data_IF_637885504959
#
_entry.id   IF_637885504959
#
_cell.length_a   1.000
_cell.length_b   1.000
_cell.length_c   1.000
_cell.angle_alpha   90.00
_cell.angle_beta   90.00
_cell.angle_gamma   90.00
#
_symmetry.space_group_name_H-M   'P 1'
#
loop_
_entity.id
_entity.type
_entity.pdbx_description
1 polymer ?
#
# COMPACT_ATOMS: atom_id res chain seq x y z
N UNK A 1 -12.08 10.76 -20.59
CA UNK A 1 -11.45 9.40 -21.64
C UNK A 1 -10.72 8.93 -21.27
N UNK A 2 -10.58 8.82 -19.68
CA UNK A 2 -9.18 7.72 -20.06
C UNK A 2 -9.59 6.27 -18.99
N UNK A 3 -10.17 5.67 -20.63
CA UNK A 3 -10.48 4.09 -20.25
C UNK A 3 -9.41 3.50 -20.01
N UNK A 4 -8.90 3.26 -18.74
CA UNK A 4 -7.33 2.47 -18.41
C UNK A 4 -8.27 0.82 -18.43
N UNK A 5 -7.40 0.44 -18.94
CA UNK A 5 -7.94 -1.06 -19.38
C UNK A 5 -7.60 -1.97 -18.12
N UNK A 6 -8.59 -2.51 -17.08
CA UNK A 6 -8.12 -3.19 -16.14
C UNK A 6 -7.97 -4.91 -16.46
N UNK A 7 -7.09 -4.92 -16.07
CA UNK A 7 -6.50 -6.31 -15.86
C UNK A 7 -6.45 -7.38 -14.81
N UNK A 8 -7.16 -8.51 -14.77
CA UNK A 8 -7.69 -9.09 -13.48
C UNK A 8 -6.04 -10.33 -13.98
N UNK A 9 -5.77 -10.17 -12.48
CA UNK A 9 -4.60 -11.39 -12.47
C UNK A 9 -4.42 -12.82 -12.64
N UNK A 10 -4.32 -13.92 -12.84
CA UNK A 10 -4.73 -14.77 -12.70
C UNK A 10 -5.31 -15.88 -11.87
N UNK A 11 -6.61 -15.72 -11.53
CA UNK A 11 -7.60 -16.64 -10.83
C UNK A 11 -8.45 -15.46 -10.53
N UNK A 12 -7.90 -13.76 -10.89
CA UNK A 12 -9.03 -13.03 -10.30
C UNK A 12 -10.17 -12.59 -11.04
N UNK A 13 -11.78 -12.91 -10.28
CA UNK A 13 -12.87 -12.45 -11.41
C UNK A 13 -12.54 -11.39 -12.11
N UNK A 14 -12.96 -10.37 -13.17
CA UNK A 14 -12.61 -9.64 -13.82
C UNK A 14 -13.56 -8.16 -13.60
N UNK A 15 -14.53 -8.30 -13.01
CA UNK A 15 -15.44 -7.67 -12.10
C UNK A 15 -14.77 -7.37 -10.69
N UNK A 16 -14.14 -8.28 -9.70
CA UNK A 16 -13.54 -7.91 -8.72
C UNK A 16 -12.40 -6.60 -8.97
N UNK A 17 -11.63 -7.14 -9.83
CA UNK A 17 -10.66 -6.32 -10.67
C UNK A 17 -10.97 -5.27 -11.07
N UNK A 18 -12.00 -4.86 -11.42
CA UNK A 18 -12.93 -3.47 -12.17
C UNK A 18 -12.84 -3.00 -10.86
N UNK A 19 -13.70 -3.26 -9.78
CA UNK A 19 -14.11 -2.38 -8.81
C UNK A 19 -13.31 -2.85 -7.53
N UNK A 20 -11.85 -3.09 -7.53
CA UNK A 20 -10.79 -2.83 -6.82
C UNK A 20 -9.68 -1.96 -7.13
N UNK A 21 -10.15 -1.81 -8.48
CA UNK A 21 -9.22 -0.62 -9.46
C UNK A 21 -9.94 0.43 -9.17
N UNK A 22 -11.44 1.01 -9.31
CA UNK A 22 -12.18 1.49 -8.98
C UNK A 22 -12.11 2.07 -7.56
N UNK A 23 -12.03 1.26 -6.36
CA UNK A 23 -11.80 1.30 -5.33
C UNK A 23 -10.96 1.76 -4.96
N UNK A 24 -9.24 2.00 -5.56
CA UNK A 24 -8.43 2.04 -5.46
C UNK A 24 -7.95 3.87 -5.82
N UNK A 25 -8.74 4.13 -7.23
CA UNK A 25 -8.78 5.26 -7.77
C UNK A 25 -9.89 6.37 -6.76
N UNK A 26 -10.93 5.70 -6.12
CA UNK A 26 -11.59 6.58 -5.09
C UNK A 26 -11.30 6.74 -3.77
N UNK A 27 -10.14 6.00 -2.66
CA UNK A 27 -9.21 6.11 -2.12
C UNK A 27 -8.36 7.60 -2.30
N UNK A 28 -7.65 6.80 -4.09
CA UNK A 28 -6.66 7.93 -4.43
C UNK A 28 -7.28 9.49 -4.25
N UNK A 29 -8.41 9.64 -4.74
CA UNK A 29 -9.03 10.57 -4.87
C UNK A 29 -9.71 11.29 -3.97
N UNK A 30 -9.87 10.31 -2.81
CA UNK A 30 -10.52 10.71 -1.22
C UNK A 30 -12.03 10.94 -1.45
N UNK A 31 -12.84 10.76 -2.78
CA UNK A 31 -13.95 10.74 -3.27
C UNK A 31 -14.96 9.65 -4.14
N UNK A 32 -15.89 9.31 -3.52
CA UNK A 32 -16.71 8.49 -4.79
C UNK A 32 -16.17 8.66 -6.17
N UNK A 33 -15.87 7.94 -7.05
CA UNK A 33 -15.43 7.60 -8.09
C UNK A 33 -17.01 7.61 -8.86
N UNK A 34 -17.28 8.02 -10.19
CA UNK A 34 -18.47 7.55 -10.99
C UNK A 34 -17.16 6.97 -12.24
N UNK A 35 -17.71 5.79 -12.42
CA UNK A 35 -17.09 5.28 -13.49
C UNK A 35 -17.86 4.52 -14.69
N UNK A 36 -17.84 4.51 -15.94
CA UNK A 36 -18.71 3.87 -17.06
C UNK A 36 -17.73 2.63 -17.61
N UNK A 37 -18.10 1.23 -16.95
CA UNK A 37 -17.40 0.50 -17.11
C UNK A 37 -17.93 -0.42 -18.46
N UNK A 38 -17.12 -0.76 -19.59
CA UNK A 38 -17.37 -1.14 -20.69
C UNK A 38 -17.10 -2.84 -20.88
N UNK A 39 -17.97 -3.65 -20.78
CA UNK A 39 -17.68 -5.24 -21.01
C UNK A 39 -18.32 -5.75 -22.78
N UNK A 40 -16.97 -5.56 -23.31
CA UNK A 40 -17.09 -5.74 -24.68
C UNK A 40 -17.78 -7.10 -24.83
N UNK A 41 -17.51 -7.98 -24.03
CA UNK A 41 -17.66 -9.81 -24.36
C UNK A 41 -19.13 -9.50 -23.72
N UNK A 42 -19.67 -8.33 -23.10
CA UNK A 42 -21.26 -8.84 -22.90
C UNK A 42 -22.06 -7.55 -23.76
N UNK A 43 -21.25 -7.11 -24.15
CA UNK A 43 -21.59 -5.45 -25.77
C UNK A 43 -22.25 -4.52 -24.53
N UNK A 44 -22.19 -4.34 -23.27
CA UNK A 44 -22.84 -3.72 -21.96
C UNK A 44 -22.16 -1.95 -22.12
N UNK A 45 -22.46 -1.15 -21.30
CA UNK A 45 -21.80 0.09 -20.68
C UNK A 45 -22.49 -0.08 -19.63
N UNK A 46 -22.12 0.12 -18.52
CA UNK A 46 -22.93 -0.06 -16.76
C UNK A 46 -22.46 1.20 -16.09
N UNK A 47 -22.74 2.12 -15.62
CA UNK A 47 -22.29 3.26 -14.96
C UNK A 47 -22.33 2.85 -13.53
N UNK A 48 -21.43 2.97 -12.85
CA UNK A 48 -21.28 2.80 -11.58
C UNK A 48 -20.56 3.79 -10.85
N UNK A 49 -20.92 3.58 -9.60
CA UNK A 49 -20.31 4.99 -8.82
C UNK A 49 -19.57 3.65 -7.82
N UNK A 50 -18.04 3.93 -7.03
CA UNK A 50 -17.72 3.55 -6.42
C UNK A 50 -17.07 4.31 -4.87
N UNK A 51 -17.68 4.09 -3.90
CA UNK A 51 -16.88 4.63 -2.31
C UNK A 51 -15.61 4.37 -2.06
N UNK A 52 -14.87 5.09 -1.26
CA UNK A 52 -13.79 4.79 -0.81
C UNK A 52 -13.59 3.47 0.36
N UNK A 53 -14.57 3.71 0.90
CA UNK A 53 -14.94 1.76 1.76
C UNK A 53 -15.35 0.88 0.79
N UNK A 54 -15.41 1.29 -0.42
CA UNK A 54 -15.50 -0.26 -1.39
C UNK A 54 -17.05 -0.74 -1.56
N UNK A 55 -17.87 0.26 -0.88
CA UNK A 55 -19.55 -0.01 -1.52
C UNK A 55 -19.41 0.52 -3.20
N UNK A 56 -20.15 -0.01 -3.68
CA UNK A 56 -20.48 -0.12 -5.27
C UNK A 56 -22.32 0.17 -4.99
N UNK A 57 -22.67 1.09 -6.42
CA UNK A 57 -23.67 1.50 -6.42
C UNK A 57 -23.63 1.29 -8.11
N UNK A 58 -25.12 0.76 -8.90
CA UNK A 58 -25.10 1.34 -10.12
C UNK A 58 -26.05 2.92 -10.05
N UNK A 59 -25.59 3.74 -11.02
CA UNK A 59 -25.83 4.71 -10.75
C UNK A 59 -26.84 5.29 -12.56
N UNK A 60 -26.74 4.35 -12.74
CA UNK A 60 -28.03 4.24 -13.78
C UNK A 60 -28.26 2.75 -14.39
N UNK A 61 -29.26 2.48 -15.39
CA UNK A 61 -29.59 1.34 -16.28
C UNK A 61 -28.36 1.03 -17.13
N UNK A 62 -27.75 -0.44 -16.98
CA UNK A 62 -27.25 -0.59 -18.13
C UNK A 62 -27.21 -0.82 -19.69
N UNK A 63 -26.95 0.07 -20.56
CA UNK A 63 -27.52 0.06 -22.17
C UNK A 63 -26.10 -0.83 -22.78
N UNK A 64 -26.93 -1.44 -23.72
CA UNK A 64 -26.42 -2.31 -24.40
C UNK A 64 -25.78 -1.10 -25.48
N UNK A 65 -24.46 -2.00 -26.09
CA UNK A 65 -23.94 -0.93 -26.78
C UNK A 65 -24.39 -1.65 -28.49
N UNK A 66 -24.52 -1.29 -29.66
CA UNK A 66 -24.68 -2.01 -30.49
C UNK A 66 -22.85 -1.76 -31.32
N UNK A 67 -22.42 -3.00 -31.37
CA UNK A 67 -21.30 -3.34 -32.21
C UNK A 67 -21.14 -2.28 -33.20
N UNK A 68 -20.12 -1.62 -33.70
CA UNK A 68 -19.30 -0.80 -34.18
C UNK A 68 -19.78 -1.87 -35.78
N UNK A 69 -21.03 -1.08 -36.28
CA UNK A 69 -21.17 -1.09 -37.97
C UNK A 69 -19.85 -0.46 -38.49
N UNK A 70 -19.00 -0.83 -39.22
CA UNK A 70 -18.04 -0.43 -40.10
C UNK A 70 -18.69 0.38 -41.05
N UNK A 71 -18.86 1.68 -41.13
CA UNK A 71 -19.22 2.37 -41.72
C UNK A 71 -18.43 2.76 -43.01
N UNK A 72 -18.79 1.80 -44.27
CA UNK A 72 -18.33 1.90 -45.28
C UNK A 72 -18.41 3.32 -46.15
N UNK A 73 -17.38 4.15 -46.25
CA UNK A 73 -16.68 4.90 -47.68
C UNK A 73 -17.13 4.72 -48.97
N UNK A 74 -17.92 4.68 -49.93
CA UNK A 74 -17.97 4.07 -51.16
C UNK A 74 -16.85 4.25 -52.11
N UNK A 75 -16.56 3.78 -52.74
CA UNK A 75 -17.89 3.33 -54.06
C UNK A 75 -16.85 2.11 -55.70
N UNK A 76 -17.81 2.11 -56.48
CA UNK A 76 -19.12 1.21 -57.19
C UNK A 76 -18.57 0.33 -57.96
N UNK A 77 -19.49 -0.63 -57.85
CA UNK A 77 -19.57 -1.48 -58.87
C UNK A 77 -20.63 -2.61 -58.95
N UNK A 78 -21.26 -2.62 -60.59
CA UNK A 78 -22.81 -3.02 -60.53
C UNK A 78 -22.84 -4.63 -60.73
N UNK A 79 -24.17 -4.95 -60.39
CA UNK A 79 -24.67 -6.60 -60.77
C UNK A 79 -24.04 -7.44 -59.61
N UNK A 80 -25.08 -8.41 -59.36
CA UNK A 80 -26.50 -8.44 -59.94
C UNK A 80 -26.57 -9.62 -58.33
N UNK A 81 -28.45 -9.75 -58.00
CA UNK A 81 -28.72 -11.11 -57.77
C UNK A 81 -28.12 -12.27 -57.11
N UNK A 82 -28.81 -12.51 -55.92
CA UNK A 82 -29.57 -13.87 -55.59
C UNK A 82 -29.61 -14.09 -54.33
N UNK A 83 -30.32 -14.36 -53.57
CA UNK A 83 -30.83 -15.62 -52.51
C UNK A 83 -30.23 -16.41 -51.12
N UNK A 84 -30.88 -16.01 -49.85
CA UNK A 84 -30.94 -16.97 -49.04
C UNK A 84 -30.24 -18.10 -48.45
N UNK A 85 -30.54 -17.52 -47.14
CA UNK A 85 -30.61 -18.79 -46.21
C UNK A 85 -29.28 -19.50 -45.37
N UNK A 86 -29.50 -19.58 -44.40
CA UNK A 86 -28.96 -20.65 -43.59
C UNK A 86 -28.02 -21.35 -43.39
N UNK A 87 -27.12 -21.52 -42.36
CA UNK A 87 -26.44 -22.66 -41.72
C UNK A 87 -25.87 -22.89 -41.08
N UNK A 88 -24.84 -23.64 -40.27
CA UNK A 88 -23.94 -24.75 -39.95
C UNK A 88 -22.38 -24.65 -40.23
N UNK A 89 -21.83 -23.88 -39.12
CA UNK A 89 -21.00 -25.02 -38.56
C UNK A 89 -19.34 -25.38 -38.94
N UNK A 90 -18.24 -25.14 -38.15
CA UNK A 90 -17.17 -26.07 -38.73
C UNK A 90 -16.01 -25.39 -39.18
N UNK A 91 -15.13 -24.68 -38.04
CA UNK A 91 -13.83 -25.15 -38.43
C UNK A 91 -12.94 -24.29 -37.64
N UNK A 92 -12.16 -25.38 -36.74
CA UNK A 92 -10.59 -24.32 -36.11
C UNK A 92 -9.94 -24.89 -36.92
N UNK A 93 -8.83 -23.49 -37.66
CA UNK A 93 -7.40 -24.44 -37.09
C UNK A 93 -6.43 -23.48 -36.28
N UNK A 94 -5.40 -23.99 -35.83
CA UNK A 94 -4.51 -22.94 -35.20
C UNK A 94 -3.64 -22.11 -36.08
N UNK A 95 -2.64 -21.30 -35.91
CA UNK A 95 -1.29 -21.62 -35.90
C UNK A 95 -0.87 -19.82 -35.54
N UNK A 96 0.19 -19.90 -35.02
CA UNK A 96 0.89 -19.04 -34.14
C UNK A 96 1.20 -17.19 -34.85
N UNK A 97 1.07 -16.59 -34.04
CA UNK A 97 1.80 -15.83 -34.49
C UNK A 97 2.19 -14.46 -33.22
N UNK A 98 3.83 -14.88 -32.41
CA UNK A 98 4.40 -13.70 -31.63
C UNK A 98 3.76 -12.14 -32.32
N UNK A 99 3.47 -11.25 -31.63
CA UNK A 99 3.84 -9.82 -31.81
C UNK A 99 3.93 -8.93 -30.58
N UNK A 100 5.09 -8.19 -30.46
CA UNK A 100 5.11 -7.30 -29.31
C UNK A 100 4.27 -5.56 -29.33
N UNK A 101 3.74 -5.34 -28.76
CA UNK A 101 2.83 -4.08 -28.58
C UNK A 101 3.81 -2.87 -28.80
N UNK A 102 3.38 -1.84 -29.68
CA UNK A 102 3.47 -0.58 -29.56
C UNK A 102 2.58 0.58 -28.46
N UNK A 103 3.48 1.53 -27.93
CA UNK A 103 2.74 2.22 -27.43
C UNK A 103 2.02 3.10 -27.97
N UNK A 104 1.40 4.05 -27.40
CA UNK A 104 0.88 5.34 -27.96
C UNK A 104 0.03 6.19 -26.44
N UNK A 105 0.94 7.40 -26.59
CA UNK A 105 0.77 8.56 -24.95
C UNK A 105 -0.40 9.26 -25.37
N UNK A 106 -0.36 10.02 -24.32
CA UNK A 106 -1.45 11.67 -24.32
C UNK A 106 -2.18 11.59 -22.64
N UNK A 107 -2.01 12.43 -22.12
CA UNK A 107 -1.34 14.08 -21.39
C UNK A 107 -2.17 14.90 -20.88
N UNK A 108 -2.08 15.06 -19.80
CA UNK A 108 -2.80 15.69 -18.58
C UNK A 108 -2.41 17.18 -18.25
N UNK A 109 -3.04 18.39 -18.65
CA UNK A 109 -3.06 19.32 -17.86
C UNK A 109 -3.10 19.46 -16.76
N UNK A 110 -1.97 19.76 -15.98
CA UNK A 110 -2.30 20.28 -14.48
C UNK A 110 -2.76 21.88 -13.71
N UNK A 111 -4.04 21.77 -13.27
CA UNK A 111 -4.30 23.15 -12.45
C UNK A 111 -4.16 22.34 -10.84
N UNK A 112 -3.23 23.26 -10.45
CA UNK A 112 -2.85 22.81 -8.94
C UNK A 112 -3.71 23.63 -7.84
N UNK A 113 -4.01 22.77 -6.93
CA UNK A 113 -4.88 23.10 -5.56
C UNK A 113 -4.30 22.22 -4.78
N UNK A 114 -2.98 22.91 -3.89
CA UNK A 114 -2.63 22.54 -2.64
C UNK A 114 -3.77 21.82 -1.87
N UNK A 115 -3.47 20.75 -1.21
CA UNK A 115 -4.67 20.13 -0.83
C UNK A 115 -3.80 18.81 0.95
N UNK A 116 -4.35 19.44 1.55
CA UNK A 116 -3.41 18.36 2.19
C UNK A 116 -3.38 16.91 2.56
N UNK A 117 -2.40 15.97 2.45
CA UNK A 117 -2.43 14.51 2.46
C UNK A 117 -2.63 14.04 3.64
N UNK A 118 -3.99 13.11 3.53
CA UNK A 118 -4.26 12.58 4.75
C UNK A 118 -3.48 11.08 4.86
N UNK A 119 -2.48 10.78 5.49
CA UNK A 119 -1.73 9.80 5.39
C UNK A 119 -2.78 8.78 6.34
N UNK A 120 -3.16 7.58 5.51
CA UNK A 120 -3.53 6.43 5.77
C UNK A 120 -2.21 5.29 5.93
N UNK A 121 -2.40 5.24 7.50
CA UNK A 121 -1.29 4.39 7.98
C UNK A 121 -1.02 3.51 7.14
N UNK A 122 0.49 2.94 7.16
CA UNK A 122 1.02 1.65 6.89
C UNK A 122 0.61 0.65 7.81
N UNK A 123 0.22 -0.54 7.33
CA UNK A 123 -0.18 -2.06 8.25
C UNK A 123 1.12 -2.15 8.84
N UNK A 124 1.07 -2.31 10.24
CA UNK A 124 2.15 -1.97 11.57
C UNK A 124 2.82 -0.78 11.90
N UNK A 125 2.26 0.17 11.98
CA UNK A 125 2.23 1.57 12.59
C UNK A 125 0.90 1.75 12.83
N UNK A 126 -0.11 1.09 12.84
CA UNK A 126 -1.47 1.82 12.91
C UNK A 126 -1.63 2.28 14.68
N UNK A 127 -1.06 1.36 15.25
CA UNK A 127 -1.69 1.79 16.46
C UNK A 127 -0.55 3.38 16.21
N UNK A 128 0.71 3.95 16.54
CA UNK A 128 1.30 5.03 16.72
C UNK A 128 0.46 5.68 15.62
N UNK A 129 0.36 5.72 14.58
CA UNK A 129 -0.65 6.67 14.06
C UNK A 129 -2.20 7.07 14.30
N UNK A 130 -2.84 6.09 14.75
CA UNK A 130 -4.19 5.85 15.59
C UNK A 130 -3.88 6.89 16.93
N UNK A 131 -3.24 6.77 17.63
CA UNK A 131 -2.67 7.60 18.74
C UNK A 131 -2.11 9.37 18.16
N UNK A 132 -1.57 9.20 17.43
CA UNK A 132 -0.91 10.55 16.76
C UNK A 132 -2.17 11.10 15.83
N UNK A 133 -3.04 10.99 15.42
CA UNK A 133 -4.18 11.35 15.08
C UNK A 133 -5.14 11.47 15.88
N UNK A 134 -5.43 10.44 16.57
CA UNK A 134 -6.57 10.69 17.38
C UNK A 134 -6.69 11.91 18.73
N UNK A 135 -7.60 11.79 19.47
CA UNK A 135 -7.92 13.14 20.59
C UNK A 135 -7.32 12.47 22.17
N UNK A 136 -6.64 11.17 22.39
CA UNK A 136 -6.76 10.29 23.31
C UNK A 136 -5.38 11.17 24.14
N UNK A 137 -5.01 10.75 25.54
CA UNK A 137 -4.31 11.15 26.23
C UNK A 137 -2.58 10.53 26.08
N UNK A 138 -1.35 11.04 25.56
CA UNK A 138 -0.38 10.78 24.76
C UNK A 138 1.18 10.56 25.89
N UNK A 139 0.58 10.28 26.75
CA UNK A 139 1.46 9.55 28.21
C UNK A 139 0.79 8.69 28.95
N UNK A 140 1.68 7.64 29.67
CA UNK A 140 0.76 6.77 30.44
C UNK A 140 1.09 6.94 31.89
N UNK A 141 1.95 7.88 32.25
CA UNK A 141 2.49 8.04 33.76
C UNK A 141 2.57 9.63 34.17
N UNK A 142 2.09 9.75 35.19
CA UNK A 142 1.99 11.33 35.71
C UNK A 142 3.11 11.88 35.50
N UNK A 143 4.35 11.32 35.88
CA UNK A 143 5.58 11.84 35.97
C UNK A 143 5.83 12.34 34.21
N UNK A 144 5.53 11.28 33.31
CA UNK A 144 5.42 11.50 31.66
C UNK A 144 4.83 12.90 31.17
N UNK A 145 3.52 12.98 32.12
CA UNK A 145 2.21 13.66 31.26
C UNK A 145 3.44 15.53 31.63
N UNK A 146 4.05 15.41 33.17
CA UNK A 146 4.56 16.07 33.43
C UNK A 146 5.32 17.09 32.10
N UNK A 147 6.83 16.30 31.94
CA UNK A 147 7.37 16.48 31.07
C UNK A 147 7.21 16.64 29.42
N UNK A 148 6.07 15.40 29.10
CA UNK A 148 5.93 15.19 27.89
C UNK A 148 4.53 15.68 26.88
N UNK A 149 3.83 16.57 28.15
CA UNK A 149 1.93 16.50 27.06
C UNK A 149 2.69 18.02 26.07
N UNK A 150 3.57 18.79 26.70
CA UNK A 150 3.44 20.07 25.39
C UNK A 150 5.04 19.51 23.96
N UNK A 151 5.62 19.03 24.55
CA UNK A 151 6.63 17.91 23.54
C UNK A 151 5.79 17.22 22.21
N UNK A 152 4.86 16.25 23.03
CA UNK A 152 3.77 15.77 22.04
C UNK A 152 3.31 16.31 21.71
N UNK A 153 2.63 17.51 21.96
CA UNK A 153 1.51 18.22 21.27
C UNK A 153 2.66 18.74 20.00
N UNK A 154 3.59 18.88 20.05
CA UNK A 154 3.99 19.89 19.19
C UNK A 154 4.48 18.70 18.17
N UNK A 155 5.01 17.91 18.47
CA UNK A 155 5.37 16.77 17.36
C UNK A 155 3.99 16.23 17.11
N UNK A 156 3.22 15.65 17.48
CA UNK A 156 1.87 15.18 16.29
C UNK A 156 0.83 16.45 15.66
N UNK A 157 1.16 17.97 16.20
CA UNK A 157 0.98 18.93 15.09
C UNK A 157 1.46 19.31 13.80
N UNK A 158 3.78 19.23 14.30
CA UNK A 158 4.15 18.85 13.31
C UNK A 158 4.15 17.80 12.24
N UNK A 159 3.84 16.21 12.81
CA UNK A 159 3.41 15.36 11.72
C UNK A 159 1.95 15.81 11.11
N UNK A 160 0.89 15.83 11.90
CA UNK A 160 -0.38 16.23 10.91
C UNK A 160 -0.21 17.19 9.98
N UNK A 161 0.69 18.42 10.09
CA UNK A 161 0.77 19.61 9.05
C UNK A 161 1.78 19.03 8.39
N UNK A 162 2.34 17.71 7.95
CA UNK A 162 3.23 16.96 7.46
C UNK A 162 4.74 17.80 7.31
N UNK A 163 5.39 18.26 8.25
CA UNK A 163 6.64 19.14 8.78
C UNK A 163 7.00 18.11 9.84
N UNK A 164 7.45 16.92 8.58
CA UNK A 164 8.51 15.74 9.38
C UNK A 164 9.88 16.04 9.79
N UNK A 165 10.70 16.95 9.30
CA UNK A 165 11.84 17.13 9.48
C UNK A 165 11.57 17.78 11.23
N UNK A 166 10.72 18.79 10.82
CA UNK A 166 10.59 19.38 12.35
C UNK A 166 10.26 19.05 13.02
N UNK A 167 9.38 17.31 12.75
CA UNK A 167 8.74 16.51 14.23
C UNK A 167 10.20 15.71 14.27
N UNK A 168 10.99 15.26 13.28
CA UNK A 168 11.99 14.72 13.75
C UNK A 168 13.20 15.20 14.87
N UNK A 169 13.18 16.59 14.79
CA UNK A 169 14.31 16.91 15.45
C UNK A 169 13.31 17.45 16.81
N UNK A 170 11.86 17.57 16.79
CA UNK A 170 11.35 17.62 18.11
C UNK A 170 11.15 16.71 19.06
N UNK A 171 10.68 15.35 18.15
CA UNK A 171 10.94 14.01 18.52
C UNK A 171 12.53 13.59 18.98
N UNK A 172 13.44 13.98 18.18
CA UNK A 172 14.64 13.57 18.94
C UNK A 172 15.51 14.87 20.33
N UNK A 173 14.81 15.76 20.12
CA UNK A 173 14.80 16.48 21.44
C UNK A 173 14.35 16.38 23.00
N UNK A 174 13.08 15.77 22.15
CA UNK A 174 12.31 15.07 23.65
C UNK A 174 12.53 13.46 24.16
N UNK A 175 13.19 12.96 23.27
CA UNK A 175 13.72 11.67 23.35
C UNK A 175 15.02 12.18 24.69
N UNK A 176 15.55 12.48 24.19
CA UNK A 176 17.03 13.10 24.44
C UNK A 176 16.57 13.50 25.56
N UNK A 177 15.90 14.36 25.94
CA UNK A 177 15.29 14.92 27.71
C UNK A 177 14.90 13.95 28.54
N UNK A 178 13.89 13.17 27.89
CA UNK A 178 13.03 12.31 28.65
C UNK A 178 14.19 11.16 28.95
N UNK A 179 15.16 10.51 27.94
CA UNK A 179 15.66 9.81 28.42
C UNK A 179 16.89 10.00 29.56
N UNK A 180 17.13 11.34 29.51
CA UNK A 180 18.33 11.89 30.45
C UNK A 180 16.97 11.73 32.03
N UNK A 181 16.23 12.23 32.47
CA UNK A 181 15.14 12.70 33.14
C UNK A 181 14.28 11.16 33.51
N UNK A 182 14.12 10.08 33.26
CA UNK A 182 13.59 8.83 33.03
C UNK A 182 14.27 7.40 33.25
N UNK A 183 15.17 7.59 32.56
CA UNK A 183 15.96 6.65 31.53
C UNK A 183 15.42 5.84 30.51
N UNK A 184 16.38 5.11 29.90
CA UNK A 184 16.41 4.53 28.75
C UNK A 184 15.59 3.33 28.55
N UNK A 185 14.98 3.04 29.45
CA UNK A 185 13.92 1.76 29.33
C UNK A 185 12.39 2.66 30.11
N UNK A 186 12.15 3.61 30.31
CA UNK A 186 11.20 4.06 30.75
C UNK A 186 9.71 4.11 29.81
N UNK A 187 8.47 3.53 29.97
CA UNK A 187 7.75 3.46 29.01
C UNK A 187 7.62 4.78 28.45
N UNK A 188 7.35 5.84 28.67
CA UNK A 188 7.08 7.14 28.09
C UNK A 188 8.21 7.06 26.84
N UNK A 189 9.82 6.63 27.08
CA UNK A 189 10.99 7.10 26.72
C UNK A 189 10.81 5.78 25.21
N UNK A 190 10.17 5.03 25.52
CA UNK A 190 9.91 3.91 24.75
C UNK A 190 8.76 3.80 23.58
N UNK A 191 8.26 4.79 24.14
CA UNK A 191 6.96 5.47 23.41
C UNK A 191 7.40 6.41 22.52
N UNK A 192 8.30 7.28 22.78
CA UNK A 192 8.62 8.16 22.11
C UNK A 192 9.71 8.13 20.99
N UNK A 193 10.27 6.29 20.98
CA UNK A 193 10.88 6.08 19.87
C UNK A 193 10.07 5.19 19.00
N UNK A 194 8.99 4.56 19.59
CA UNK A 194 7.75 4.38 18.47
C UNK A 194 7.29 5.19 17.13
N UNK A 195 6.73 6.67 18.13
CA UNK A 195 6.66 7.45 17.80
C UNK A 195 7.79 8.08 16.60
N UNK A 196 9.51 8.04 17.40
CA UNK A 196 10.55 8.24 16.14
C UNK A 196 10.63 7.52 15.02
N UNK A 197 10.28 6.54 14.97
CA UNK A 197 10.52 5.58 13.81
C UNK A 197 9.31 5.63 12.95
N UNK A 198 8.25 6.18 13.07
CA UNK A 198 7.17 6.39 12.39
C UNK A 198 7.24 7.39 11.36
N UNK A 199 8.04 9.07 12.03
CA UNK A 199 8.36 10.01 11.76
C UNK A 199 9.22 9.32 10.44
N UNK A 200 10.01 8.83 11.31
CA UNK A 200 11.25 8.68 10.19
C UNK A 200 10.32 7.52 8.65
N UNK A 201 9.66 6.94 8.75
CA UNK A 201 8.52 6.08 8.04
C UNK A 201 8.06 7.29 7.45
N UNK A 202 7.52 7.91 7.16
CA UNK A 202 6.56 9.09 6.65
C UNK A 202 7.43 10.22 6.09
N UNK A 203 8.77 10.21 6.73
CA UNK A 203 10.01 11.35 6.25
C UNK A 203 10.38 10.02 4.57
N UNK A 204 10.25 9.17 4.53
CA UNK A 204 10.83 8.36 3.42
C UNK A 204 12.29 7.65 3.80
N UNK A 205 12.40 7.56 4.89
CA UNK A 205 13.82 7.08 5.53
C UNK A 205 13.27 5.82 6.19
N UNK A 206 13.39 5.01 5.38
CA UNK A 206 12.59 3.28 5.99
C UNK A 206 13.81 2.32 6.51
N UNK A 207 15.39 3.24 6.17
CA UNK A 207 16.60 2.62 7.21
C UNK A 207 16.53 3.07 8.51
N UNK A 208 16.19 4.27 8.85
CA UNK A 208 16.04 4.53 10.43
C UNK A 208 14.88 4.00 11.04
N UNK A 209 14.03 4.01 9.79
CA UNK A 209 11.97 3.43 11.12
C UNK A 209 12.29 1.61 11.03
N UNK A 210 13.09 1.11 10.07
CA UNK A 210 13.61 0.05 10.30
C UNK A 210 14.36 -0.32 11.97
N UNK A 211 15.51 0.21 11.62
CA UNK A 211 16.73 0.00 12.66
C UNK A 211 15.77 0.28 14.43
N UNK A 212 15.32 1.55 14.12
CA UNK A 212 14.60 2.02 15.57
C UNK A 212 13.28 1.45 16.00
N UNK A 213 12.77 0.62 15.42
CA UNK A 213 11.68 -0.56 15.26
C UNK A 213 12.34 -1.91 15.80
N UNK A 214 13.14 -2.40 14.99
CA UNK A 214 13.98 -3.56 14.93
C UNK A 214 14.72 -3.48 16.80
N UNK A 215 15.37 -2.54 17.50
CA UNK A 215 15.65 -2.26 18.64
C UNK A 215 14.87 -2.01 19.65
N UNK A 216 14.06 -1.45 19.98
CA UNK A 216 12.41 -1.79 20.62
C UNK A 216 11.94 -3.12 20.94
N UNK A 217 12.06 -3.84 19.24
CA UNK A 217 11.17 -5.43 19.39
C UNK A 217 12.29 -6.00 20.50
N UNK A 218 13.34 -5.54 20.19
CA UNK A 218 14.89 -6.71 21.21
C UNK A 218 14.98 -6.20 22.13
N UNK A 219 14.52 -4.58 22.97
CA UNK A 219 13.92 -3.96 24.09
C UNK A 219 13.07 -4.83 24.44
N UNK A 220 11.44 -4.90 24.33
CA UNK A 220 10.36 -5.33 24.82
C UNK A 220 10.92 -6.58 24.59
N UNK A 221 11.82 -7.75 23.71
CA UNK A 221 11.71 -9.03 24.26
C UNK A 221 12.35 -9.24 25.25
N UNK A 222 13.84 -8.58 25.85
CA UNK A 222 14.13 -8.44 26.56
C UNK A 222 13.53 -8.52 28.53
N UNK A 223 12.59 -7.30 28.20
CA UNK A 223 11.87 -7.34 29.03
C UNK A 223 10.82 -8.04 29.49
N UNK A 224 10.70 -9.36 28.18
CA UNK A 224 9.74 -10.48 28.50
C UNK A 224 8.36 -10.11 28.19
N UNK A 225 7.95 -8.94 27.16
CA UNK A 225 7.27 -8.66 26.67
C UNK A 225 7.17 -8.72 25.07
N UNK A 226 6.49 -10.29 24.90
CA UNK A 226 6.45 -10.80 23.65
C UNK A 226 5.39 -10.39 22.45
N UNK A 227 4.07 -9.55 23.51
CA UNK A 227 3.28 -9.05 22.56
C UNK A 227 3.50 -7.77 21.77
N UNK A 228 3.90 -6.68 23.19
CA UNK A 228 4.98 -5.29 22.25
C UNK A 228 5.75 -5.41 21.75
N UNK A 229 6.60 -6.47 21.64
CA UNK A 229 8.06 -7.21 21.06
C UNK A 229 7.63 -7.49 18.96
N UNK A 230 6.45 -8.17 19.49
CA UNK A 230 5.79 -8.39 18.05
C UNK A 230 5.11 -7.35 17.15
N UNK A 231 4.57 -6.66 17.86
CA UNK A 231 3.90 -5.13 17.05
C UNK A 231 5.73 -4.45 16.77
N UNK A 232 6.25 -4.25 16.89
CA UNK A 232 7.49 -3.65 17.06
C UNK A 232 8.11 -4.41 15.94
N UNK A 233 8.06 -5.92 15.79
CA UNK A 233 8.82 -6.67 14.35
C UNK A 233 8.26 -6.44 13.49
N UNK A 234 6.19 -6.57 13.47
CA UNK A 234 5.93 -5.76 12.47
C UNK A 234 5.85 -4.64 11.91
N UNK A 235 5.77 -3.57 12.63
CA UNK A 235 6.68 -2.07 12.28
C UNK A 235 7.73 -2.35 11.55
N UNK A 236 9.03 -3.09 12.00
CA UNK A 236 10.04 -3.14 11.07
C UNK A 236 10.35 -3.82 9.75
N UNK A 237 8.87 -4.84 9.61
CA UNK A 237 8.56 -5.61 8.85
C UNK A 237 8.01 -4.27 7.53
N UNK A 238 7.24 -3.65 7.88
CA UNK A 238 6.56 -2.71 7.29
C UNK A 238 8.09 -1.52 6.35
N UNK A 239 8.52 -0.72 7.58
CA UNK A 239 9.62 -0.40 7.33
C UNK A 239 10.75 -0.97 6.40
N UNK A 240 11.09 -1.98 6.23
CA UNK A 240 11.78 -2.92 5.64
C UNK A 240 11.50 -3.53 4.08
N UNK A 241 10.20 -3.17 4.31
CA UNK A 241 9.04 -2.93 2.97
C UNK A 241 9.16 -2.12 1.84
N UNK A 242 9.31 -0.95 2.48
CA UNK A 242 9.83 0.43 1.82
C UNK A 242 11.63 0.58 1.06
N UNK A 243 12.49 -0.57 2.04
CA UNK A 243 14.17 0.01 1.76
C UNK A 243 13.92 -0.61 0.22
N UNK A 244 14.44 -0.10 -0.76
CA UNK A 244 14.20 -0.23 -2.29
C UNK A 244 15.45 -1.18 -2.64
N UNK A 245 17.35 -0.63 -2.25
CA UNK A 245 18.05 -1.19 -2.23
C UNK A 245 18.10 -2.80 -1.88
N UNK A 246 18.60 -3.89 -2.85
CA UNK A 246 18.17 -5.25 -2.71
C UNK A 246 19.12 -5.65 -1.37
N UNK A 247 20.33 -5.38 -1.45
CA UNK A 247 21.94 -5.52 -0.50
C UNK A 247 21.48 -4.98 0.75
N UNK A 248 21.31 -3.83 0.89
CA UNK A 248 20.06 -3.48 2.19
C UNK A 248 19.24 -4.47 2.64
N UNK A 249 18.29 -4.36 1.92
CA UNK A 249 17.08 -5.31 2.04
C UNK A 249 17.85 -6.55 2.40
N UNK A 250 18.43 -7.06 2.25
CA UNK A 250 19.02 -8.49 2.40
C UNK A 250 19.55 -8.69 3.48
N UNK A 251 20.51 -7.37 4.18
CA UNK A 251 21.42 -7.04 5.28
C UNK A 251 20.23 -7.09 6.18
N UNK A 252 19.12 -6.32 6.49
CA UNK A 252 18.15 -5.71 7.50
C UNK A 252 17.53 -7.29 7.52
N UNK A 253 16.51 -7.65 6.40
CA UNK A 253 16.16 -8.56 6.18
C UNK A 253 16.52 -9.76 7.38
N UNK A 254 17.81 -10.46 7.26
CA UNK A 254 18.25 -11.21 8.03
C UNK A 254 18.04 -11.01 9.39
N UNK A 255 18.54 -9.66 9.89
CA UNK A 255 18.04 -9.45 11.32
C UNK A 255 16.42 -9.39 11.89
N UNK A 256 15.69 -9.35 10.63
CA UNK A 256 14.29 -8.86 11.26
C UNK A 256 14.06 -10.68 11.44
N UNK A 257 14.06 -11.70 10.30
CA UNK A 257 13.70 -12.86 10.59
C UNK A 257 14.19 -13.83 11.71
N UNK A 258 15.57 -13.58 11.99
CA UNK A 258 16.10 -14.22 13.34
C UNK A 258 14.93 -13.60 14.79
N UNK A 259 15.33 -12.04 14.54
CA UNK A 259 14.63 -12.04 15.69
C UNK A 259 12.55 -12.74 15.95
N UNK A 260 12.19 -12.83 14.35
CA UNK A 260 10.97 -12.92 14.48
C UNK A 260 10.47 -14.38 14.96
N UNK A 261 11.92 -14.96 14.14
CA UNK A 261 11.96 -16.87 14.14
C UNK A 261 11.79 -16.77 16.03
N UNK A 262 13.30 -16.15 16.74
CA UNK A 262 13.09 -16.67 17.96
C UNK A 262 11.25 -16.35 18.56
N UNK A 263 10.70 -15.23 18.33
CA UNK A 263 9.48 -15.16 19.06
C UNK A 263 8.61 -15.73 18.47
N UNK A 264 8.45 -16.71 17.62
CA UNK A 264 7.61 -17.53 16.70
C UNK A 264 7.60 -18.82 17.62
N UNK A 265 8.91 -19.18 18.24
CA UNK A 265 9.47 -20.40 19.36
C UNK A 265 8.57 -19.91 20.70
N UNK A 266 8.26 -18.93 21.11
CA UNK A 266 7.92 -18.75 22.56
C UNK A 266 6.47 -18.58 21.97
N UNK A 267 5.70 -18.84 23.18
CA UNK A 267 3.97 -18.88 22.96
C UNK A 267 3.58 -17.42 22.78
N UNK A 268 2.54 -17.08 21.94
CA UNK A 268 1.65 -15.50 21.69
C UNK A 268 1.85 -15.45 20.72
N UNK A 269 1.40 -14.31 20.24
CA UNK A 269 0.74 -13.72 18.56
C UNK A 269 1.61 -13.76 17.31
N UNK A 270 2.74 -13.91 17.40
CA UNK A 270 4.24 -14.40 16.82
C UNK A 270 4.02 -15.63 16.37
N UNK A 271 3.49 -16.95 17.34
CA UNK A 271 3.27 -18.23 16.96
C UNK A 271 2.00 -18.31 16.56
N UNK A 272 1.60 -17.82 16.53
CA UNK A 272 -0.47 -18.11 16.35
C UNK A 272 -0.06 -17.91 15.08
N UNK A 273 0.25 -16.58 14.07
CA UNK A 273 -0.14 -16.31 12.94
C UNK A 273 1.30 -17.01 12.34
N UNK A 274 2.13 -17.85 11.23
CA UNK A 274 3.16 -18.34 10.85
C UNK A 274 3.32 -17.55 9.70
N UNK A 275 1.98 -17.17 8.43
CA UNK A 275 1.87 -16.67 7.69
C UNK A 275 2.90 -15.13 7.25
N UNK A 276 3.16 -14.38 8.26
CA UNK A 276 3.55 -13.39 8.01
C UNK A 276 4.85 -13.56 8.38
N UNK A 277 6.06 -14.32 8.63
CA UNK A 277 6.68 -14.69 9.20
C UNK A 277 7.71 -15.60 7.40
N UNK A 278 6.75 -16.19 6.92
CA UNK A 278 6.31 -16.93 5.81
C UNK A 278 6.98 -16.08 4.38
N UNK A 279 5.92 -14.84 4.61
CA UNK A 279 6.20 -13.75 3.36
C UNK A 279 7.58 -13.38 4.01
N UNK A 280 7.69 -13.02 4.71
CA UNK A 280 9.18 -12.40 4.93
C UNK A 280 10.37 -13.15 4.57
N UNK A 281 10.22 -14.87 5.14
CA UNK A 281 11.27 -15.23 3.99
C UNK A 281 11.12 -15.23 2.42
N UNK A 282 9.98 -15.74 2.26
CA UNK A 282 9.50 -15.57 0.45
C UNK A 282 10.51 -14.09 -0.54
N UNK A 283 10.02 -13.16 0.59
CA UNK A 283 10.52 -11.46 0.32
C UNK A 283 12.38 -11.93 -0.08
N UNK A 284 13.16 -12.58 1.24
CA UNK A 284 14.47 -12.68 1.16
C UNK A 284 14.72 -13.40 -0.01
N UNK A 285 14.14 -14.26 -0.72
CA UNK A 285 14.42 -15.61 -1.47
C UNK A 285 14.70 -14.14 -3.02
N UNK A 286 13.25 -13.52 -3.50
CA UNK A 286 13.07 -12.38 -4.17
C UNK A 286 14.24 -11.23 -4.44
N UNK A 287 14.66 -10.53 -2.68
CA UNK A 287 15.96 -9.84 -2.90
C UNK A 287 16.61 -10.34 -3.16
N UNK A 288 17.37 -11.58 -3.22
CA UNK A 288 18.71 -12.28 -3.60
C UNK A 288 18.83 -11.97 -5.34
N UNK A 289 17.65 -13.13 -5.71
CA UNK A 289 17.31 -12.97 -7.02
C UNK A 289 17.95 -11.87 -7.85
N UNK A 290 17.03 -10.54 -7.26
CA UNK A 290 17.49 -8.71 -7.11
C UNK A 290 18.84 -8.60 -7.85
N UNK A 291 19.23 -8.67 -6.22
CA UNK A 291 20.67 -8.39 -6.32
C UNK A 291 21.57 -8.99 -7.17
N UNK A 292 21.06 -10.22 -7.27
CA UNK A 292 22.12 -11.26 -8.30
C UNK A 292 21.84 -10.75 -9.66
N UNK A 293 21.02 -10.15 -10.00
CA UNK A 293 20.57 -9.73 -11.43
C UNK A 293 21.43 -8.91 -11.59
N UNK A 294 21.17 -7.78 -10.54
CA UNK A 294 21.93 -5.70 -10.81
C UNK A 294 23.44 -6.36 -10.97
N UNK A 295 24.23 -7.44 -10.26
CA UNK A 295 25.52 -7.30 -9.96
C UNK A 295 25.85 -7.89 -11.59
N UNK A 296 24.88 -8.53 -12.42
CA UNK A 296 25.54 -8.89 -13.96
C UNK A 296 26.22 -7.91 -14.47
N UNK A 297 27.17 -8.12 -15.30
CA UNK A 297 27.81 -6.90 -15.72
C UNK A 297 27.26 -6.61 -17.61
#
# INVERSE_FOLDING_TARGET
>A
MDGAPVMAAPGEEIQQAVLNHLQRLAISVGAPIRATVRDDRAGCVVPLEVATDGSSRMTGEPVRVPAPQASGTGTPTTTATTVRAEAAATAVPQSAATAIPPEVIFGVSREAVASAVAHTPARGFDAVAEEVLGDGPLTETAEGAELLTEPMTRINEAVRAGRLDAAAELADRALAEAAAALGVHHAEVLHLRELSAYIAYLAGDPVRAFQLSLDLARLRRRARDGEAAYDNVQSAATAWRAVRDPEEGLRLGRDLIDLWTELAAEPGPAADDPRPLESARARMVRLSDRAARAARP
#
